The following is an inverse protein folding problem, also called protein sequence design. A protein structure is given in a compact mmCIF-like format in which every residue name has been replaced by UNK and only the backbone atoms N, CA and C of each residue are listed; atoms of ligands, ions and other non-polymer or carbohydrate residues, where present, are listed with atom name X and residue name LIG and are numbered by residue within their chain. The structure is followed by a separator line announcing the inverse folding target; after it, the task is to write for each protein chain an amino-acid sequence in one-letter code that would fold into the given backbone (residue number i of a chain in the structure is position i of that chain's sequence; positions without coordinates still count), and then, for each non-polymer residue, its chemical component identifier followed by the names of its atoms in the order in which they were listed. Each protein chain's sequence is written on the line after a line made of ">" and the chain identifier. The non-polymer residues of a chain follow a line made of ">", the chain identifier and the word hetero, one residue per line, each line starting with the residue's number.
data_IF_194565182717
#
_entry.id   IF_194565182717
#
_cell.length_a   1.000
_cell.length_b   1.000
_cell.length_c   1.000
_cell.angle_alpha   90.00
_cell.angle_beta   90.00
_cell.angle_gamma   90.00
#
_symmetry.space_group_name_H-M   'P 1'
#
loop_
_entity.id
_entity.type
_entity.pdbx_description
1 polymer ?
#
# COMPACT_ATOMS: atom_id res chain seq x y z
N UNK A 1 18.91 0.46 11.77
CA UNK A 1 17.46 1.06 11.87
C UNK A 1 16.20 0.56 10.55
N UNK A 2 15.20 -0.50 11.04
CA UNK A 2 14.78 -0.82 10.13
C UNK A 2 13.82 0.60 9.45
N UNK A 3 13.96 1.31 8.67
CA UNK A 3 13.10 2.77 8.23
C UNK A 3 11.43 2.24 8.08
N UNK A 4 10.55 2.33 8.63
CA UNK A 4 9.37 2.67 8.52
C UNK A 4 9.08 2.71 6.57
N UNK A 5 8.26 1.64 6.58
CA UNK A 5 8.09 1.69 4.91
C UNK A 5 6.54 1.62 4.76
N UNK A 6 6.53 2.45 4.22
CA UNK A 6 4.69 3.12 3.89
C UNK A 6 4.39 2.67 2.34
N UNK A 7 3.02 2.33 1.70
CA UNK A 7 2.59 1.75 0.64
C UNK A 7 3.04 2.81 -0.75
N UNK A 8 2.94 3.66 -0.23
CA UNK A 8 3.85 5.00 -1.15
C UNK A 8 5.38 4.36 -1.35
N UNK A 9 5.97 4.43 -0.60
CA UNK A 9 7.56 3.71 -0.46
C UNK A 9 8.01 2.91 -1.39
N UNK A 10 7.11 1.45 -0.70
CA UNK A 10 6.99 0.08 -1.66
C UNK A 10 6.65 0.67 -3.04
N UNK A 11 5.26 1.11 -3.75
CA UNK A 11 5.33 1.65 -4.70
C UNK A 11 6.71 2.09 -5.85
N UNK A 12 7.03 3.28 -4.74
CA UNK A 12 7.73 3.88 -5.86
C UNK A 12 9.28 3.21 -5.73
N UNK A 13 9.20 2.00 -5.14
CA UNK A 13 10.45 1.26 -4.82
C UNK A 13 10.65 -0.02 -6.27
N UNK A 14 9.15 -0.12 -6.17
CA UNK A 14 8.82 -0.92 -7.20
C UNK A 14 8.70 -0.69 -8.82
N UNK A 15 8.93 0.76 -8.88
CA UNK A 15 9.15 1.77 -10.20
C UNK A 15 7.26 2.46 -10.30
N UNK A 16 6.51 2.35 -9.50
CA UNK A 16 4.91 3.23 -9.86
C UNK A 16 4.23 1.87 -10.16
N UNK A 17 3.29 2.73 -10.59
CA UNK A 17 2.27 1.90 -11.27
C UNK A 17 2.60 1.26 -13.09
N UNK A 18 2.12 -0.13 -13.40
CA UNK A 18 1.99 -0.16 -14.62
C UNK A 18 0.99 0.75 -15.46
N UNK A 19 0.83 0.86 -16.59
CA UNK A 19 0.20 1.53 -17.62
C UNK A 19 -1.65 1.19 -17.07
N UNK A 20 -1.63 -0.61 -17.40
CA UNK A 20 -2.57 -0.97 -16.67
C UNK A 20 -3.48 -1.47 -15.22
N UNK A 21 -2.93 -0.36 -14.05
CA UNK A 21 -2.80 -0.82 -12.80
C UNK A 21 -3.79 -0.08 -12.41
N UNK A 22 -4.58 -0.38 -11.63
CA UNK A 22 -5.95 0.33 -11.60
C UNK A 22 -5.82 1.11 -9.72
N UNK A 23 -5.04 2.31 -9.59
CA UNK A 23 -4.60 3.00 -8.80
C UNK A 23 -5.63 3.03 -7.46
N UNK A 24 -6.99 3.02 -7.64
CA UNK A 24 -8.06 3.05 -6.64
C UNK A 24 -8.18 1.85 -6.63
N UNK A 25 -7.45 0.55 -6.87
CA UNK A 25 -8.05 -0.75 -5.96
C UNK A 25 -6.88 -1.34 -5.75
N UNK A 26 -6.09 -0.57 -5.65
CA UNK A 26 -4.77 -1.03 -4.35
C UNK A 26 -5.33 -1.84 -3.00
N UNK A 27 -4.71 -2.78 -2.36
CA UNK A 27 -4.71 -3.75 -1.24
C UNK A 27 -4.18 -3.82 -0.80
N UNK A 28 -4.17 -3.68 0.64
CA UNK A 28 -2.90 -4.54 1.60
C UNK A 28 -3.96 -5.99 2.00
N UNK A 29 -2.86 -6.69 1.67
CA UNK A 29 -3.37 -7.92 2.75
C UNK A 29 -2.27 -8.50 3.82
N UNK A 30 -2.92 -8.02 5.58
CA UNK A 30 -2.35 -8.03 6.26
C UNK A 30 -2.94 -9.26 7.42
N UNK A 31 -1.83 -10.36 7.71
CA UNK A 31 -2.11 -11.12 8.33
C UNK A 31 -2.76 -11.19 9.96
N UNK A 32 -3.46 -10.95 10.36
CA UNK A 32 -3.97 -11.25 12.12
C UNK A 32 -4.37 -12.25 12.36
N UNK A 33 -2.64 -13.31 12.51
CA UNK A 33 -3.13 -14.17 12.86
C UNK A 33 -3.87 -15.48 11.87
N UNK A 34 -5.24 -15.84 12.73
CA UNK A 34 -5.55 -16.88 11.87
C UNK A 34 -6.80 -16.39 10.40
N UNK A 35 -6.55 -15.07 10.63
CA UNK A 35 -7.54 -13.97 9.59
C UNK A 35 -6.64 -13.24 8.70
N UNK A 36 -6.90 -12.82 7.29
CA UNK A 36 -6.69 -12.19 6.71
C UNK A 36 -7.45 -10.84 6.62
N UNK A 37 -6.72 -9.51 6.96
CA UNK A 37 -7.18 -8.20 7.17
C UNK A 37 -7.16 -7.61 5.54
N UNK A 38 -8.40 -7.07 5.03
CA UNK A 38 -8.12 -6.44 3.73
C UNK A 38 -7.96 -5.00 3.62
N UNK A 39 -6.77 -4.28 3.47
CA UNK A 39 -7.32 -2.79 4.08
C UNK A 39 -7.11 -1.70 2.52
N UNK A 40 -8.01 -1.20 2.16
CA UNK A 40 -8.41 -0.64 0.86
C UNK A 40 -7.05 0.64 1.02
N UNK A 41 -6.35 0.83 0.04
CA UNK A 41 -5.57 1.89 -0.69
C UNK A 41 -6.28 2.99 -1.48
N UNK A 42 -6.16 3.93 -1.33
CA UNK A 42 -6.49 4.94 -2.26
C UNK A 42 -5.27 5.17 -2.82
N UNK A 43 -4.64 5.02 -3.41
CA UNK A 43 -3.20 6.11 -4.05
C UNK A 43 -3.74 7.58 -4.15
N UNK A 44 -4.74 8.12 -5.13
CA UNK A 44 -4.96 9.25 -5.21
C UNK A 44 -4.99 9.76 -4.59
N UNK A 45 -6.74 9.89 -3.26
CA UNK A 45 -6.23 10.17 -1.86
C UNK A 45 -4.75 10.49 -1.44
N UNK A 46 -4.15 9.51 -1.24
CA UNK A 46 -2.82 9.69 -0.69
C UNK A 46 -2.11 10.81 -0.84
N UNK A 47 -1.79 11.06 -1.95
CA UNK A 47 -1.02 12.06 -2.53
C UNK A 47 -1.62 13.41 -2.85
N UNK A 48 -2.58 13.48 -2.99
CA UNK A 48 -4.02 14.24 -2.82
C UNK A 48 -3.22 15.24 -0.93
N UNK A 49 -3.56 14.39 -0.04
CA UNK A 49 -3.72 14.92 1.02
C UNK A 49 -2.44 15.04 2.10
N UNK A 50 -1.44 15.36 1.51
CA UNK A 50 -0.05 15.17 1.94
C UNK A 50 0.18 14.01 2.70
N UNK A 51 0.37 12.77 2.11
CA UNK A 51 0.67 11.60 2.95
C UNK A 51 -0.46 11.31 4.02
N UNK A 52 -1.71 11.88 4.60
CA UNK A 52 -2.49 11.83 5.82
C UNK A 52 -3.27 10.50 4.92
N UNK A 53 -3.21 10.02 3.82
CA UNK A 53 -3.51 8.57 3.83
C UNK A 53 -2.32 7.26 3.60
N UNK A 54 -1.34 7.67 3.50
CA UNK A 54 -0.54 6.47 3.46
C UNK A 54 -0.33 5.65 4.75
N UNK A 55 -0.45 4.53 4.14
CA UNK A 55 -0.42 3.46 5.03
C UNK A 55 1.28 2.73 5.46
N UNK A 56 1.54 3.06 6.56
CA UNK A 56 2.78 2.09 7.46
C UNK A 56 2.31 0.46 6.96
N UNK A 57 3.68 0.05 6.51
CA UNK A 57 3.86 -1.35 5.78
C UNK A 57 4.16 -2.04 7.12
N UNK A 58 3.46 -3.60 7.86
CA UNK A 58 4.19 -4.47 8.48
C UNK A 58 4.75 -5.20 8.10
N UNK A 59 6.16 -6.10 8.90
CA UNK A 59 6.44 -7.45 7.99
C UNK A 59 5.58 -8.33 7.51
N UNK A 60 5.04 -8.86 6.32
CA UNK A 60 4.53 -10.07 6.02
C UNK A 60 3.30 -9.31 5.46
N UNK A 61 3.17 -7.89 5.10
CA UNK A 61 2.26 -7.90 4.36
C UNK A 61 2.46 -7.73 3.17
N UNK A 62 1.30 -7.95 2.09
CA UNK A 62 1.35 -7.92 0.78
C UNK A 62 0.28 -6.81 0.19
N UNK A 63 1.24 -6.20 -1.03
CA UNK A 63 0.09 -5.25 -1.28
C UNK A 63 -0.05 -5.41 -2.89
N UNK A 64 -1.47 -5.71 -2.83
CA UNK A 64 -1.84 -6.55 -4.36
C UNK A 64 -1.92 -4.89 -4.71
N UNK A 65 -1.68 -4.87 -6.20
CA UNK A 65 -1.35 -3.92 -7.42
C UNK A 65 -2.56 -4.65 -8.41
N UNK A 66 -3.80 -4.89 -8.50
CA UNK A 66 -4.52 -5.16 -10.25
C UNK A 66 -4.18 -3.82 -11.42
#
# INVERSE_FOLDING_TARGET
>A
MKSRTTVLDLLAQAGGFTEFASRSRVVILRSQGKKAERIRFNYNKAVSDGLAGNIELRPGDIVLVP
#
